data_IF_482770118741
#
_entry.id   IF_482770118741
#
_cell.length_a   1.000
_cell.length_b   1.000
_cell.length_c   1.000
_cell.angle_alpha   90.00
_cell.angle_beta   90.00
_cell.angle_gamma   90.00
#
_symmetry.space_group_name_H-M   'P 1'
#
loop_
_entity.id
_entity.type
_entity.pdbx_description
1 polymer ?
#
# COMPACT_ATOMS: atom_id res chain seq x y z
N UNK A 1 -7.52 7.96 -4.94
CA UNK A 1 -7.53 9.01 -3.68
C UNK A 1 -8.99 9.55 -3.52
N UNK A 2 -9.74 10.35 -3.05
CA UNK A 2 -11.11 11.08 -3.72
C UNK A 2 -11.96 10.10 -3.29
N UNK A 3 -11.99 8.86 -4.06
CA UNK A 3 -13.33 7.81 -3.88
C UNK A 3 -14.07 7.50 -5.46
N UNK A 4 -15.29 7.53 -5.61
CA UNK A 4 -16.14 6.91 -6.32
C UNK A 4 -17.39 7.82 -6.50
N UNK A 5 -17.24 8.60 -7.75
CA UNK A 5 -18.12 9.37 -8.01
C UNK A 5 -18.90 8.85 -9.40
N UNK A 6 -20.41 9.18 -9.62
CA UNK A 6 -21.14 8.79 -10.50
C UNK A 6 -22.02 10.19 -11.05
N UNK A 7 -21.95 10.28 -12.07
CA UNK A 7 -22.85 11.59 -12.45
C UNK A 7 -24.26 10.85 -13.51
N UNK A 8 -25.27 11.43 -13.06
CA UNK A 8 -26.60 10.68 -13.99
C UNK A 8 -27.16 11.63 -14.73
N UNK A 9 -26.51 12.66 -15.17
CA UNK A 9 -26.48 13.84 -16.35
C UNK A 9 -25.59 13.97 -17.49
N UNK A 10 -24.68 12.69 -17.46
CA UNK A 10 -23.48 13.01 -18.49
C UNK A 10 -22.67 14.20 -18.28
N UNK A 11 -22.03 13.91 -16.33
CA UNK A 11 -20.90 15.36 -16.28
C UNK A 11 -21.35 16.29 -15.61
N UNK A 12 -22.30 16.76 -15.88
CA UNK A 12 -23.43 18.07 -15.19
C UNK A 12 -23.43 18.25 -13.56
N UNK A 13 -23.64 17.06 -12.83
CA UNK A 13 -23.77 17.14 -11.43
C UNK A 13 -23.22 15.34 -10.86
N UNK A 14 -22.55 15.09 -9.85
CA UNK A 14 -21.79 13.90 -9.53
C UNK A 14 -22.47 14.10 -7.97
N UNK A 15 -22.71 12.58 -8.17
CA UNK A 15 -22.69 12.21 -6.33
C UNK A 15 -21.81 11.20 -6.20
N UNK A 16 -21.60 11.41 -4.85
CA UNK A 16 -20.03 10.13 -4.05
C UNK A 16 -21.03 8.83 -3.89
N UNK A 17 -20.50 7.98 -4.14
CA UNK A 17 -20.52 6.58 -4.29
C UNK A 17 -19.60 5.93 -3.35
N UNK A 18 -19.31 6.91 -2.01
CA UNK A 18 -18.75 6.09 -0.87
C UNK A 18 -19.09 5.45 -0.02
N UNK A 19 -19.96 5.30 0.30
CA UNK A 19 -20.63 4.86 1.59
C UNK A 19 -20.30 3.54 1.91
N UNK A 20 -19.78 3.20 2.73
CA UNK A 20 -19.51 2.06 3.49
C UNK A 20 -17.96 1.63 2.79
N UNK A 21 -17.34 2.28 1.75
CA UNK A 21 -16.08 2.10 1.13
C UNK A 21 -14.84 2.70 1.40
N UNK A 22 -14.19 1.66 2.33
CA UNK A 22 -13.00 1.69 2.84
C UNK A 22 -11.67 0.99 2.01
N UNK A 23 -10.96 2.31 1.23
CA UNK A 23 -9.95 1.96 0.22
C UNK A 23 -8.80 2.51 0.36
N UNK A 24 -7.69 2.26 0.00
CA UNK A 24 -6.53 2.65 0.13
C UNK A 24 -5.83 2.60 -1.52
N UNK A 25 -5.29 3.48 -2.09
CA UNK A 25 -4.30 3.33 -2.93
C UNK A 25 -2.92 2.69 -2.68
N UNK A 26 -2.85 1.58 -3.47
CA UNK A 26 -1.18 1.23 -3.44
C UNK A 26 -0.41 1.70 -4.68
N UNK A 27 0.23 2.40 -4.57
CA UNK A 27 1.55 2.64 -5.79
C UNK A 27 2.16 2.02 -5.92
N UNK A 28 2.79 0.84 -4.95
CA UNK A 28 3.35 0.11 -5.46
C UNK A 28 3.41 -1.22 -4.42
N UNK A 29 3.90 -2.14 -5.03
CA UNK A 29 3.79 -3.41 -3.96
C UNK A 29 4.73 -4.06 -4.26
N UNK A 30 5.20 -5.22 -3.37
CA UNK A 30 6.34 -6.24 -3.03
C UNK A 30 5.72 -7.56 -2.44
N UNK A 31 5.70 -8.47 -2.96
CA UNK A 31 5.55 -9.92 -2.28
C UNK A 31 6.34 -10.75 -2.10
N UNK A 32 6.47 -11.50 -1.27
CA UNK A 32 7.36 -12.68 -0.60
C UNK A 32 7.00 -13.74 -1.22
N UNK A 33 8.22 -14.19 -2.39
CA UNK A 33 7.51 -15.38 -3.22
C UNK A 33 7.41 -16.57 -2.45
N UNK A 34 8.42 -17.02 -1.18
CA UNK A 34 8.12 -17.88 -0.26
C UNK A 34 6.94 -18.11 0.21
N UNK A 35 5.53 -17.39 0.33
CA UNK A 35 4.01 -17.51 0.84
C UNK A 35 3.56 -16.01 0.46
N UNK A 36 2.27 -16.53 -0.11
CA UNK A 36 1.44 -15.78 -0.43
C UNK A 36 0.73 -15.11 0.56
N UNK A 37 1.10 -15.13 2.08
CA UNK A 37 0.65 -14.49 2.77
C UNK A 37 1.71 -13.45 3.10
N UNK A 38 2.09 -13.15 2.64
CA UNK A 38 2.91 -11.97 3.05
C UNK A 38 2.88 -10.53 1.39
N UNK A 39 2.52 -9.60 2.41
CA UNK A 39 2.70 -8.36 0.63
C UNK A 39 3.00 -7.17 1.77
N UNK A 40 3.84 -6.53 0.79
CA UNK A 40 4.28 -4.99 1.70
C UNK A 40 3.66 -3.73 0.07
N UNK A 41 3.27 -2.60 0.61
CA UNK A 41 3.09 -1.72 -0.61
C UNK A 41 3.04 -0.61 0.34
N UNK A 42 3.74 0.65 -0.61
CA UNK A 42 3.73 1.90 -0.24
C UNK A 42 2.25 2.55 -1.26
N UNK A 43 1.65 3.50 -0.27
CA UNK A 43 0.32 3.95 -0.56
C UNK A 43 0.46 5.66 -0.54
N UNK A 44 -0.58 6.15 -1.12
CA UNK A 44 -0.79 7.51 -1.21
C UNK A 44 -1.64 7.96 0.06
N UNK A 45 -0.53 8.11 0.39
CA UNK A 45 -1.34 9.67 1.92
C UNK A 45 -1.05 8.39 3.12
N UNK A 46 -0.98 7.05 2.73
CA UNK A 46 -1.34 6.19 4.29
C UNK A 46 -0.56 5.27 4.45
N UNK A 47 1.10 5.65 3.75
CA UNK A 47 2.60 5.09 4.46
C UNK A 47 2.50 3.63 3.44
N UNK A 48 3.55 3.09 4.06
CA UNK A 48 3.51 2.07 3.90
C UNK A 48 3.15 1.15 4.40
N UNK A 49 2.37 -0.07 3.84
CA UNK A 49 1.69 -1.00 4.76
C UNK A 49 2.08 -2.26 4.50
N UNK A 50 1.89 -3.28 5.37
CA UNK A 50 2.23 -5.02 5.18
C UNK A 50 1.14 -5.76 5.91
N UNK A 51 0.89 -6.68 4.78
CA UNK A 51 -0.47 -7.66 4.81
C UNK A 51 0.27 -9.44 5.55
N UNK A 52 0.28 -9.94 6.62
CA UNK A 52 0.68 -10.95 7.13
C UNK A 52 -0.52 -12.39 6.95
N UNK A 53 -1.56 -11.73 6.09
CA UNK A 53 -2.40 -12.89 6.25
C UNK A 53 -4.04 -12.40 6.72
N UNK A 54 -4.04 -11.42 7.90
CA UNK A 54 -4.71 -10.76 8.55
C UNK A 54 -5.25 -10.16 8.00
N UNK A 55 -6.71 -9.54 8.51
CA UNK A 55 -8.14 -8.44 8.22
C UNK A 55 -7.36 -7.26 8.09
N UNK A 56 -6.42 -7.37 9.01
CA UNK A 56 -5.54 -5.45 9.48
C UNK A 56 -4.36 -5.99 9.35
N UNK A 57 -3.69 -4.77 8.43
CA UNK A 57 -2.50 -4.68 8.17
C UNK A 57 -1.88 -3.91 8.95
N UNK A 58 -0.41 -4.04 9.17
CA UNK A 58 0.80 -3.33 9.84
C UNK A 58 1.47 -2.52 9.15
N UNK A 59 0.93 -1.20 9.95
CA UNK A 59 1.20 -0.06 9.29
C UNK A 59 2.92 -0.10 9.57
N UNK A 60 3.87 0.50 8.70
CA UNK A 60 5.51 0.45 8.94
C UNK A 60 5.66 1.85 8.82
N UNK A 61 5.63 2.59 8.13
CA UNK A 61 6.13 4.35 7.93
C UNK A 61 4.79 4.88 7.79
N UNK A 62 4.86 6.07 8.28
CA UNK A 62 4.17 7.35 7.85
C UNK A 62 4.06 7.67 6.05
N UNK A 63 3.56 8.59 6.02
CA UNK A 63 3.76 9.47 4.87
C UNK A 63 2.91 8.94 4.08
N UNK A 64 3.68 9.46 2.22
CA UNK A 64 3.67 8.59 0.98
C UNK A 64 4.59 7.32 0.90
N UNK A 65 4.11 6.70 1.01
CA UNK A 65 5.02 5.21 0.83
C UNK A 65 5.48 5.28 -0.83
N UNK A 66 6.77 4.75 -0.49
CA UNK A 66 7.16 4.77 -2.05
C UNK A 66 7.42 3.32 -2.70
N UNK A 67 8.29 2.70 -3.17
CA UNK A 67 8.67 1.76 -3.79
C UNK A 67 9.02 0.53 -2.68
N UNK A 68 8.45 -0.90 -2.94
CA UNK A 68 8.61 -1.58 -1.80
C UNK A 68 10.06 -2.70 -2.40
N UNK A 69 10.38 -3.31 -1.57
CA UNK A 69 11.26 -4.97 -2.21
C UNK A 69 11.29 -5.99 -1.36
N UNK A 70 11.23 -6.72 -1.31
CA UNK A 70 11.70 -8.52 -0.69
C UNK A 70 12.78 -8.98 -1.59
N UNK A 71 13.83 -8.92 -0.66
CA UNK A 71 15.50 -9.80 -1.00
C UNK A 71 14.66 -11.48 -1.03
N UNK A 72 14.71 -12.03 -2.13
CA UNK A 72 14.36 -13.46 -3.10
C UNK A 72 15.02 -14.48 -2.40
N UNK A 73 16.16 -14.24 -1.80
CA UNK A 73 16.65 -15.10 -1.07
C UNK A 73 16.88 -15.66 0.16
N UNK A 74 16.59 -14.03 1.11
CA UNK A 74 16.53 -13.91 1.99
C UNK A 74 15.36 -13.14 2.21
N UNK A 75 14.10 -13.62 2.57
CA UNK A 75 12.57 -12.84 2.80
C UNK A 75 12.65 -12.30 3.87
N UNK A 76 13.36 -12.37 5.18
CA UNK A 76 13.79 -11.29 6.00
C UNK A 76 14.31 -10.20 5.64
N UNK A 77 14.78 -9.79 4.55
CA UNK A 77 15.37 -8.53 4.18
C UNK A 77 13.92 -7.80 3.27
N UNK A 78 13.91 -6.59 3.77
CA UNK A 78 13.07 -6.24 2.76
C UNK A 78 13.59 -4.41 3.00
N UNK A 79 12.87 -3.78 2.00
CA UNK A 79 13.35 -2.40 1.92
C UNK A 79 11.87 -1.86 1.52
N UNK A 80 11.91 -0.73 1.60
CA UNK A 80 10.59 0.37 1.34
C UNK A 80 11.51 1.87 1.02
N UNK A 81 10.92 2.69 0.66
CA UNK A 81 10.93 4.09 0.03
C UNK A 81 9.86 5.15 1.00
N UNK A 82 10.56 5.92 0.96
CA UNK A 82 9.83 6.98 1.55
C UNK A 82 9.91 8.43 -0.06
N UNK A 83 9.08 9.18 -0.23
CA UNK A 83 9.14 10.45 -0.97
C UNK A 83 10.68 10.84 -0.98
N UNK A 84 11.16 10.74 -2.45
CA UNK A 84 12.22 11.53 -2.84
C UNK A 84 13.59 11.24 -2.30
N UNK A 85 13.71 9.17 -2.27
CA UNK A 85 14.39 8.66 -2.49
C UNK A 85 14.84 8.29 -1.30
N UNK A 86 14.06 8.20 -0.30
CA UNK A 86 14.92 7.76 1.24
C UNK A 86 15.01 6.08 1.13
N UNK A 87 15.63 5.29 0.71
CA UNK A 87 15.53 3.77 1.05
C UNK A 87 15.69 3.43 2.46
N UNK A 88 14.91 3.07 3.03
CA UNK A 88 14.94 2.58 4.71
C UNK A 88 15.27 0.44 4.11
N UNK A 89 15.74 -0.03 5.35
CA UNK A 89 15.71 -1.51 5.18
C UNK A 89 16.00 -2.59 6.64
N UNK A 90 14.89 -2.92 6.52
CA UNK A 90 14.84 -4.51 7.63
C UNK A 90 15.65 -5.39 7.02
N UNK A 91 15.96 -5.78 7.94
CA UNK A 91 16.67 -7.53 8.10
C UNK A 91 16.18 -8.36 9.22
N UNK A 92 15.04 -8.43 9.63
CA UNK A 92 14.34 -8.90 10.61
C UNK A 92 12.42 -8.95 9.69
N UNK A 93 12.26 -8.44 9.10
CA UNK A 93 11.19 -8.80 8.16
C UNK A 93 9.86 -7.70 8.51
N UNK A 94 10.22 -6.80 8.80
CA UNK A 94 9.48 -5.59 9.70
C UNK A 94 10.05 -4.52 9.33
#
# INVERSE_FOLDING_TARGET
DGGLFRSPNRGVNWVHCNNGLVITEFEYHAQNLGTSRWLMGGTQDNGTERWTGSLVWDHIADGDGGDCGVNRTNPRTVFHTYYGMSPERSTTGE
#
